data_IF_796149843697
#
_entry.id   IF_796149843697
#
_cell.length_a   1.000
_cell.length_b   1.000
_cell.length_c   1.000
_cell.angle_alpha   90.00
_cell.angle_beta   90.00
_cell.angle_gamma   90.00
#
_symmetry.space_group_name_H-M   'P 1'
#
loop_
_entity.id
_entity.type
_entity.pdbx_description
1 polymer ?
#
# COMPACT_ATOMS: atom_id res chain seq x y z
N UNK A 1 17.88 -47.41 26.50
CA UNK A 1 17.00 -45.95 26.87
C UNK A 1 15.34 -46.06 27.18
N UNK A 2 14.80 -46.25 28.20
CA UNK A 2 13.68 -46.23 28.43
C UNK A 2 12.80 -45.23 27.34
N UNK A 3 11.71 -46.12 26.68
CA UNK A 3 10.66 -45.26 26.02
C UNK A 3 9.64 -44.43 26.76
N UNK A 4 9.76 -43.20 26.68
CA UNK A 4 9.20 -42.02 27.07
C UNK A 4 7.52 -42.20 27.42
N UNK A 5 7.17 -42.22 28.62
CA UNK A 5 5.72 -42.46 29.24
C UNK A 5 4.73 -41.97 28.12
N UNK A 6 4.84 -40.96 27.28
CA UNK A 6 3.63 -40.62 26.40
C UNK A 6 3.82 -41.45 25.27
N UNK A 7 4.53 -41.97 24.89
CA UNK A 7 5.14 -42.94 23.56
C UNK A 7 4.54 -44.26 24.32
N UNK A 8 4.75 -44.64 25.50
CA UNK A 8 3.82 -45.72 25.84
C UNK A 8 2.37 -45.69 25.79
N UNK A 9 1.56 -44.63 26.58
CA UNK A 9 0.23 -44.18 26.62
C UNK A 9 -0.13 -43.46 24.98
N UNK A 10 0.30 -43.77 24.49
CA UNK A 10 -0.03 -42.80 23.09
C UNK A 10 -1.24 -43.73 22.58
N UNK A 11 -1.64 -45.68 22.18
CA UNK A 11 -2.76 -45.48 22.32
C UNK A 11 -3.69 -45.85 22.66
N UNK A 12 -4.53 -44.95 22.65
CA UNK A 12 -6.15 -44.11 22.93
C UNK A 12 -7.09 -45.12 22.17
N UNK A 13 -6.76 -46.48 22.26
CA UNK A 13 -7.78 -47.28 21.76
C UNK A 13 -9.18 -47.23 21.59
N UNK A 14 -9.33 -46.47 20.15
CA UNK A 14 -10.36 -45.45 19.70
C UNK A 14 -11.70 -45.01 20.54
N UNK A 15 -10.37 -43.91 21.52
CA UNK A 15 -11.53 -42.98 22.53
C UNK A 15 -11.88 -42.11 21.51
N UNK A 16 -13.00 -41.94 21.75
CA UNK A 16 -13.64 -40.36 20.76
C UNK A 16 -12.86 -39.02 21.33
N UNK A 17 -12.41 -38.01 20.38
CA UNK A 17 -11.46 -37.26 20.74
C UNK A 17 -12.30 -35.81 20.06
N UNK A 18 -12.89 -35.05 20.50
CA UNK A 18 -13.46 -34.06 20.13
C UNK A 18 -12.88 -33.18 19.49
N UNK A 19 -13.12 -32.69 18.10
CA UNK A 19 -12.81 -31.41 17.24
C UNK A 19 -13.29 -30.34 17.09
N UNK A 20 -13.60 -29.06 18.04
CA UNK A 20 -14.40 -28.36 17.05
C UNK A 20 -13.55 -27.16 15.88
N UNK A 21 -14.79 -26.92 14.88
CA UNK A 21 -14.41 -26.37 13.65
C UNK A 21 -14.93 -25.28 13.28
N UNK A 22 -14.54 -24.09 12.92
CA UNK A 22 -15.03 -23.13 12.76
C UNK A 22 -15.77 -23.14 11.15
N UNK A 23 -17.22 -22.93 10.90
CA UNK A 23 -17.20 -23.64 9.47
C UNK A 23 -18.69 -22.00 9.10
N UNK A 24 -18.55 -21.66 7.95
CA UNK A 24 -19.82 -20.48 7.50
C UNK A 24 -20.59 -21.33 6.72
N UNK A 25 -20.40 -22.53 5.95
CA UNK A 25 -21.45 -23.21 4.77
C UNK A 25 -21.57 -24.54 5.46
N UNK A 26 -22.96 -25.01 5.27
CA UNK A 26 -23.17 -26.35 5.50
C UNK A 26 -22.28 -26.95 4.18
N UNK A 27 -21.58 -26.91 2.99
CA UNK A 27 -21.29 -27.94 2.33
C UNK A 27 -19.72 -28.09 3.22
N UNK A 28 -19.01 -27.31 3.72
CA UNK A 28 -17.59 -27.06 4.22
C UNK A 28 -18.23 -28.40 5.30
N UNK A 29 -19.35 -28.38 6.19
CA UNK A 29 -19.47 -28.80 7.09
C UNK A 29 -19.30 -30.94 6.32
N UNK A 30 -19.98 -30.92 4.92
CA UNK A 30 -19.81 -32.37 4.46
C UNK A 30 -18.72 -32.70 4.00
N UNK A 31 -17.85 -31.37 3.39
CA UNK A 31 -16.21 -32.00 3.22
C UNK A 31 -15.34 -32.47 4.28
N UNK A 32 -15.50 -31.46 5.60
CA UNK A 32 -14.88 -32.05 6.65
C UNK A 32 -15.56 -32.88 7.56
N UNK A 33 -16.52 -33.67 7.20
CA UNK A 33 -17.03 -35.58 7.58
C UNK A 33 -16.70 -36.43 6.47
N UNK A 34 -16.64 -36.21 5.56
CA UNK A 34 -16.63 -36.72 3.95
C UNK A 34 -14.69 -36.99 3.95
N UNK A 35 -14.17 -35.99 3.91
CA UNK A 35 -12.76 -35.17 3.53
C UNK A 35 -12.61 -35.74 2.00
N UNK A 36 -13.81 -35.63 1.10
CA UNK A 36 -13.96 -35.13 0.09
C UNK A 36 -13.50 -33.69 -0.14
N UNK A 37 -12.07 -33.25 -1.24
CA UNK A 37 -12.18 -32.19 -0.97
C UNK A 37 -12.13 -31.41 -2.43
N UNK A 38 -13.37 -30.73 -2.43
CA UNK A 38 -13.88 -30.20 -3.60
C UNK A 38 -12.70 -28.94 -3.99
N UNK A 39 -12.17 -29.32 -4.92
CA UNK A 39 -11.50 -28.18 -5.62
C UNK A 39 -12.02 -26.78 -6.30
N UNK A 40 -12.99 -26.58 -6.50
CA UNK A 40 -13.88 -25.66 -6.86
C UNK A 40 -14.36 -24.63 -5.72
N UNK A 41 -14.12 -24.75 -4.52
CA UNK A 41 -15.07 -24.70 -3.13
C UNK A 41 -13.48 -24.24 -2.27
N UNK A 42 -12.65 -23.81 -2.47
CA UNK A 42 -11.14 -23.90 -2.15
C UNK A 42 -11.07 -22.83 -1.36
N UNK A 43 -11.90 -21.29 -1.97
CA UNK A 43 -12.12 -20.61 -1.42
C UNK A 43 -12.99 -19.78 -0.02
N UNK A 44 -14.13 -21.03 0.54
CA UNK A 44 -14.76 -21.01 1.11
C UNK A 44 -14.32 -22.31 2.35
N UNK A 45 -13.84 -21.16 3.50
CA UNK A 45 -13.89 -21.90 5.01
C UNK A 45 -12.75 -22.46 4.99
N UNK A 46 -11.84 -22.41 3.81
CA UNK A 46 -10.14 -22.87 3.70
C UNK A 46 -9.08 -22.81 4.77
N UNK A 47 -9.05 -21.90 5.74
CA UNK A 47 -8.65 -21.99 6.77
C UNK A 47 -8.96 -23.38 7.63
N UNK A 48 -10.70 -23.81 7.88
CA UNK A 48 -11.08 -24.86 8.95
C UNK A 48 -10.36 -26.26 7.86
N UNK A 49 -11.31 -25.78 6.25
CA UNK A 49 -10.17 -27.30 5.52
C UNK A 49 -8.99 -27.66 5.90
N UNK A 50 -8.11 -26.51 5.92
CA UNK A 50 -7.16 -27.06 5.90
C UNK A 50 -5.71 -27.52 7.46
N UNK A 51 -6.82 -26.95 8.64
CA UNK A 51 -6.12 -27.14 9.70
C UNK A 51 -7.13 -28.77 10.67
N UNK A 52 -8.12 -29.13 9.82
CA UNK A 52 -9.20 -30.18 10.38
C UNK A 52 -8.00 -31.30 9.24
N UNK A 53 -7.68 -30.87 8.05
CA UNK A 53 -6.98 -32.08 7.57
C UNK A 53 -5.35 -32.12 8.36
N UNK A 54 -4.89 -30.84 8.56
CA UNK A 54 -3.44 -30.83 9.23
C UNK A 54 -3.81 -31.79 10.68
N UNK A 55 -4.74 -31.90 11.52
CA UNK A 55 -4.88 -32.33 12.40
C UNK A 55 -5.43 -33.70 12.72
N UNK A 56 -5.63 -34.13 11.40
CA UNK A 56 -6.34 -35.67 11.34
C UNK A 56 -5.09 -36.62 11.55
N UNK A 57 -3.97 -36.50 10.98
CA UNK A 57 -3.16 -37.61 11.37
C UNK A 57 -2.78 -37.83 12.68
N UNK A 58 -2.90 -36.66 13.42
CA UNK A 58 -3.04 -37.12 15.08
C UNK A 58 -3.42 -38.48 15.80
N UNK A 59 -5.18 -38.27 15.15
CA UNK A 59 -5.57 -39.38 15.51
C UNK A 59 -5.24 -40.82 14.97
N UNK A 60 -4.78 -41.08 13.70
CA UNK A 60 -4.27 -42.00 13.60
C UNK A 60 -2.89 -42.39 14.35
N UNK A 61 -1.96 -41.32 14.78
CA UNK A 61 -1.32 -41.82 16.20
C UNK A 61 -1.08 -42.05 17.33
N UNK A 62 -2.27 -41.43 17.54
CA UNK A 62 -2.76 -42.17 19.28
C UNK A 62 -3.92 -43.26 19.04
N UNK A 63 -3.90 -43.66 18.04
CA UNK A 63 -5.34 -44.58 17.33
C UNK A 63 -6.60 -44.28 18.45
N UNK A 64 -7.10 -43.20 17.94
CA UNK A 64 -8.05 -42.48 18.54
C UNK A 64 -8.85 -42.45 17.44
N UNK A 65 -10.45 -42.08 18.00
CA UNK A 65 -12.15 -41.81 16.90
C UNK A 65 -11.58 -40.57 16.82
N UNK A 66 -12.01 -39.47 15.79
CA UNK A 66 -12.25 -38.12 15.40
C UNK A 66 -13.82 -38.28 15.29
N UNK A 67 -14.61 -37.00 16.67
CA UNK A 67 -15.93 -36.22 16.75
C UNK A 67 -15.57 -34.91 16.10
N UNK A 68 -16.07 -34.62 14.77
CA UNK A 68 -16.13 -33.11 14.85
C UNK A 68 -17.48 -32.43 15.26
N UNK A 69 -16.81 -31.24 15.73
CA UNK A 69 -18.30 -30.70 16.37
C UNK A 69 -17.56 -28.75 15.36
N UNK A 70 -19.02 -28.48 14.79
CA UNK A 70 -19.10 -27.69 14.18
C UNK A 70 -19.51 -26.03 14.89
N UNK A 71 -18.92 -25.01 14.33
CA UNK A 71 -19.44 -23.67 15.26
C UNK A 71 -19.05 -22.86 14.38
N UNK A 72 -19.93 -21.37 14.67
CA UNK A 72 -19.74 -20.33 13.49
C UNK A 72 -19.01 -19.27 13.60
N UNK A 73 -18.07 -19.17 15.54
CA UNK A 73 -16.95 -18.41 15.73
C UNK A 73 -15.82 -19.17 16.35
N UNK A 74 -15.03 -18.81 16.15
CA UNK A 74 -13.31 -19.06 16.83
C UNK A 74 -13.89 -18.89 18.61
N UNK A 75 -14.40 -18.03 19.21
CA UNK A 75 -14.44 -17.69 19.94
C UNK A 75 -14.35 -16.60 21.06
N UNK A 76 -15.33 -15.84 21.74
CA UNK A 76 -14.98 -14.61 22.21
C UNK A 76 -15.54 -14.55 23.36
N UNK A 77 -15.61 -13.42 24.27
CA UNK A 77 -15.76 -13.67 25.41
C UNK A 77 -17.22 -12.89 25.68
N UNK A 78 -18.21 -13.57 25.83
CA UNK A 78 -19.61 -13.14 25.67
C UNK A 78 -20.85 -13.39 27.13
N UNK A 79 -21.03 -12.09 27.90
CA UNK A 79 -21.78 -12.17 29.27
C UNK A 79 -20.77 -13.02 30.56
N UNK A 80 -18.90 -13.11 30.38
CA UNK A 80 -18.41 -13.74 31.30
C UNK A 80 -18.09 -15.31 30.65
N UNK A 81 -18.91 -15.98 29.54
CA UNK A 81 -18.36 -16.97 29.11
C UNK A 81 -17.89 -17.06 27.67
N UNK A 82 -16.96 -18.09 26.99
CA UNK A 82 -16.50 -18.27 25.79
C UNK A 82 -17.68 -18.78 25.15
N UNK A 83 -17.82 -18.34 24.09
CA UNK A 83 -18.73 -18.84 22.96
C UNK A 83 -18.08 -19.74 21.93
N UNK A 84 -18.46 -20.10 21.02
CA UNK A 84 -17.56 -20.99 19.64
C UNK A 84 -17.04 -21.96 19.62
N UNK A 85 -15.88 -22.21 19.25
CA UNK A 85 -15.08 -22.77 19.21
C UNK A 85 -14.27 -22.88 20.36
N UNK A 86 -13.56 -22.37 21.09
CA UNK A 86 -13.03 -21.78 22.45
C UNK A 86 -14.28 -22.59 23.59
N UNK A 87 -15.50 -21.52 23.12
CA UNK A 87 -16.45 -22.42 24.38
C UNK A 87 -16.65 -23.79 24.34
N UNK A 88 -16.69 -24.54 23.30
CA UNK A 88 -16.84 -25.96 23.12
C UNK A 88 -15.39 -26.71 23.90
N UNK A 89 -14.30 -26.29 23.50
CA UNK A 89 -13.03 -26.80 24.50
C UNK A 89 -13.33 -26.39 26.04
N UNK A 90 -13.41 -25.22 26.62
CA UNK A 90 -13.79 -25.05 27.90
C UNK A 90 -14.98 -25.83 28.46
N UNK A 91 -16.04 -25.76 28.01
CA UNK A 91 -17.29 -27.28 27.92
C UNK A 91 -16.79 -28.68 28.27
N UNK A 92 -15.74 -28.29 27.33
CA UNK A 92 -15.51 -29.83 27.13
C UNK A 92 -16.34 -30.90 25.98
N UNK A 93 -17.25 -29.98 25.46
CA UNK A 93 -17.79 -30.23 24.18
C UNK A 93 -16.69 -30.61 23.06
N UNK A 94 -15.40 -30.54 23.48
CA UNK A 94 -14.10 -30.66 22.34
C UNK A 94 -13.32 -30.73 23.00
N UNK A 95 -11.85 -31.15 22.52
CA UNK A 95 -10.79 -31.57 23.19
C UNK A 95 -10.05 -30.57 22.64
N UNK A 96 -10.11 -30.87 21.23
CA UNK A 96 -8.90 -30.06 20.68
C UNK A 96 -9.75 -29.04 19.31
N UNK A 97 -8.82 -28.14 18.85
CA UNK A 97 -9.70 -27.34 17.77
C UNK A 97 -9.37 -27.66 16.64
N UNK A 98 -10.29 -27.75 15.95
CA UNK A 98 -10.24 -28.21 13.86
C UNK A 98 -9.70 -26.80 13.23
N UNK A 99 -10.03 -25.66 13.59
CA UNK A 99 -9.88 -24.38 13.37
C UNK A 99 -8.20 -23.76 13.68
N UNK A 100 -7.64 -23.84 12.90
CA UNK A 100 -6.73 -22.55 13.63
C UNK A 100 -6.81 -21.16 14.77
N UNK A 101 -6.02 -20.82 15.58
CA UNK A 101 -6.80 -19.15 16.17
C UNK A 101 -5.43 -18.60 16.69
N UNK A 102 -5.12 -17.12 16.62
CA UNK A 102 -4.71 -16.62 16.98
C UNK A 102 -4.10 -16.30 18.47
N UNK A 103 -2.89 -16.07 18.55
CA UNK A 103 -2.69 -16.05 20.42
C UNK A 103 -3.23 -14.57 21.15
N UNK A 104 -3.95 -14.52 22.13
CA UNK A 104 -4.54 -13.27 22.91
C UNK A 104 -4.04 -13.56 24.47
N UNK A 105 -4.21 -12.73 24.93
CA UNK A 105 -3.66 -12.75 26.45
C UNK A 105 -4.64 -13.40 27.27
N UNK A 106 -6.62 -12.92 27.34
CA UNK A 106 -7.16 -13.54 27.89
C UNK A 106 -7.01 -15.31 27.64
N UNK A 107 -7.19 -15.95 26.19
CA UNK A 107 -7.15 -17.29 25.37
C UNK A 107 -5.65 -18.01 26.24
N UNK A 108 -4.15 -17.21 26.35
CA UNK A 108 -3.59 -17.89 26.85
C UNK A 108 -3.37 -18.70 28.37
N UNK A 109 -4.70 -17.74 28.95
CA UNK A 109 -5.09 -18.63 30.16
C UNK A 109 -5.25 -19.66 30.43
N UNK A 110 -6.22 -20.23 29.60
CA UNK A 110 -7.30 -20.99 29.68
C UNK A 110 -7.10 -22.48 28.35
N UNK A 111 -6.21 -21.41 27.42
CA UNK A 111 -5.47 -22.71 26.06
C UNK A 111 -4.03 -23.11 26.56
N UNK A 112 -4.07 -24.32 26.16
CA UNK A 112 -2.72 -24.68 25.60
C UNK A 112 -2.13 -24.50 23.87
N UNK A 113 -1.33 -24.12 23.91
CA UNK A 113 -0.96 -23.84 22.12
C UNK A 113 0.43 -24.99 21.67
N UNK A 114 -0.16 -26.12 20.80
CA UNK A 114 -0.06 -26.63 20.54
C UNK A 114 1.50 -26.76 19.01
N UNK A 115 0.65 -26.54 18.18
CA UNK A 115 1.63 -26.36 16.71
C UNK A 115 1.20 -25.24 15.74
N UNK A 116 1.83 -24.25 14.69
CA UNK A 116 1.47 -23.93 13.97
C UNK A 116 1.35 -24.43 12.47
N UNK A 117 0.36 -25.19 12.27
CA UNK A 117 1.03 -26.18 10.87
C UNK A 117 0.80 -25.26 9.42
N UNK A 118 0.36 -23.81 9.90
CA UNK A 118 -0.57 -23.03 8.61
C UNK A 118 0.91 -22.09 8.43
N UNK A 119 1.66 -21.37 7.49
CA UNK A 119 2.58 -20.40 7.06
C UNK A 119 1.59 -19.06 6.56
N UNK A 120 0.48 -18.99 6.23
CA UNK A 120 -0.42 -18.13 5.70
C UNK A 120 -0.76 -17.61 6.77
N UNK A 121 -0.57 -16.19 6.74
CA UNK A 121 -1.31 -15.28 8.00
C UNK A 121 -2.32 -14.15 7.52
N UNK A 122 -2.57 -13.41 7.96
CA UNK A 122 -3.86 -12.32 7.52
C UNK A 122 -3.11 -11.18 7.39
N UNK A 123 -2.59 -10.21 6.58
CA UNK A 123 -2.39 -9.23 6.63
C UNK A 123 -2.74 -8.22 5.33
N UNK A 124 -2.50 -6.67 5.43
CA UNK A 124 -2.98 -6.12 4.29
C UNK A 124 -1.96 -6.37 3.29
N UNK A 125 -2.74 -6.52 2.18
CA UNK A 125 -1.99 -6.50 0.84
C UNK A 125 -2.65 -5.44 -0.27
N UNK A 126 -1.78 -4.80 -1.18
CA UNK A 126 -1.92 -3.85 -1.87
C UNK A 126 -1.09 -4.09 -2.75
N UNK A 127 -1.59 -3.01 -4.05
CA UNK A 127 -0.45 -2.60 -5.04
C UNK A 127 0.18 -1.13 -5.04
N UNK A 128 1.44 -1.28 -4.82
CA UNK A 128 2.29 0.55 -4.67
C UNK A 128 1.49 0.86 -6.11
N UNK A 129 1.09 2.25 -5.05
CA UNK A 129 0.38 3.40 -5.94
C UNK A 129 1.75 4.31 -6.59
N UNK A 130 1.32 4.64 -7.93
CA UNK A 130 2.12 5.62 -8.70
C UNK A 130 2.79 6.29 -7.94
N UNK A 131 3.88 6.98 -8.03
CA UNK A 131 4.66 8.26 -7.71
C UNK A 131 4.07 9.56 -7.45
N UNK A 132 3.19 9.71 -8.60
CA UNK A 132 2.10 10.72 -8.94
C UNK A 132 1.22 11.03 -7.59
N UNK A 133 0.31 9.56 -6.89
CA UNK A 133 -0.34 9.48 -6.18
C UNK A 133 0.21 10.35 -4.72
N UNK A 134 1.12 10.25 -4.53
CA UNK A 134 1.61 10.39 -3.00
C UNK A 134 1.98 11.79 -3.01
N UNK A 135 3.35 12.10 -4.56
CA UNK A 135 4.00 13.18 -4.46
C UNK A 135 3.51 13.91 -5.91
N UNK A 136 4.00 15.55 -5.47
CA UNK A 136 4.00 16.21 -6.60
C UNK A 136 5.25 15.99 -7.65
N UNK A 137 4.96 15.21 -8.85
CA UNK A 137 5.83 14.80 -9.58
C UNK A 137 6.79 15.60 -10.37
N UNK A 138 6.31 17.24 -10.58
CA UNK A 138 7.25 18.25 -11.30
C UNK A 138 8.02 19.10 -10.22
N UNK A 139 8.19 18.30 -9.16
CA UNK A 139 9.21 18.96 -7.87
C UNK A 139 10.33 17.80 -7.90
N UNK A 140 10.10 16.56 -8.40
CA UNK A 140 10.66 15.75 -8.14
C UNK A 140 12.21 15.48 -9.18
N UNK A 141 12.16 15.92 -10.06
CA UNK A 141 12.91 15.73 -11.01
C UNK A 141 14.43 16.45 -10.49
N UNK A 142 14.46 17.63 -10.12
CA UNK A 142 15.48 17.58 -9.23
C UNK A 142 15.65 17.93 -7.59
N UNK A 143 16.97 17.49 -6.93
CA UNK A 143 16.70 17.90 -5.71
C UNK A 143 16.76 19.28 -5.63
N UNK A 144 16.57 19.59 -4.00
CA UNK A 144 16.45 21.12 -3.52
C UNK A 144 17.21 21.84 -3.91
N UNK A 145 19.01 21.65 -3.77
CA UNK A 145 19.65 21.92 -3.93
C UNK A 145 19.83 22.08 -5.33
N UNK A 146 19.45 21.37 -6.42
CA UNK A 146 19.61 21.63 -7.53
C UNK A 146 18.43 23.10 -8.39
N UNK A 147 17.82 22.96 -7.33
CA UNK A 147 16.63 24.30 -7.81
C UNK A 147 17.33 25.56 -6.94
N UNK A 148 17.85 25.60 -6.10
CA UNK A 148 18.67 26.75 -5.34
C UNK A 148 19.57 26.94 -6.27
N UNK A 149 20.59 26.11 -7.17
CA UNK A 149 21.08 26.49 -7.94
C UNK A 149 21.23 27.32 -9.44
N UNK A 150 19.40 26.39 -10.14
CA UNK A 150 19.02 26.94 -11.06
C UNK A 150 17.83 28.58 -10.79
N UNK A 151 18.12 28.56 -10.15
CA UNK A 151 17.44 30.38 -9.62
C UNK A 151 18.84 31.26 -9.23
N UNK A 152 19.58 30.76 -8.87
CA UNK A 152 21.50 31.29 -8.75
C UNK A 152 21.64 31.26 -10.46
N UNK A 153 21.09 30.84 -11.46
CA UNK A 153 21.91 31.09 -12.77
C UNK A 153 21.24 32.01 -13.26
N UNK A 154 19.69 31.65 -12.73
CA UNK A 154 18.80 32.40 -13.76
C UNK A 154 18.99 34.17 -13.56
N UNK A 155 19.13 34.37 -11.57
CA UNK A 155 19.55 35.52 -11.04
C UNK A 155 21.31 36.43 -11.62
N UNK A 156 21.76 35.11 -11.99
CA UNK A 156 23.47 35.37 -12.72
C UNK A 156 23.46 35.96 -13.82
N UNK A 157 22.11 35.28 -14.69
CA UNK A 157 22.11 35.47 -16.04
C UNK A 157 21.43 37.05 -16.25
N UNK A 158 19.89 37.05 -15.36
CA UNK A 158 20.05 38.69 -15.39
C UNK A 158 20.72 39.73 -15.09
N UNK A 159 21.51 39.33 -14.25
CA UNK A 159 22.83 40.66 -14.37
C UNK A 159 23.91 40.92 -15.42
N UNK A 160 24.14 39.36 -16.15
CA UNK A 160 24.84 39.62 -17.24
C UNK A 160 24.44 40.05 -18.19
N UNK A 161 22.92 39.85 -18.88
CA UNK A 161 22.33 40.47 -19.88
C UNK A 161 22.10 41.75 -19.61
N UNK A 162 21.77 42.26 -18.31
CA UNK A 162 21.62 43.74 -17.88
C UNK A 162 22.67 44.48 -17.92
N UNK A 163 24.40 44.17 -17.79
CA UNK A 163 25.45 44.56 -17.97
C UNK A 163 25.57 45.01 -19.34
N UNK A 164 25.16 43.55 -20.23
CA UNK A 164 25.90 43.95 -21.72
C UNK A 164 24.47 44.36 -22.50
N UNK A 165 24.00 44.64 -22.04
CA UNK A 165 22.34 45.83 -22.43
C UNK A 165 23.31 47.08 -22.21
N UNK A 166 23.67 47.51 -21.06
CA UNK A 166 24.17 48.59 -20.99
C UNK A 166 25.28 49.37 -21.26
N UNK A 167 26.39 47.79 -21.53
CA UNK A 167 27.51 48.46 -22.56
C UNK A 167 27.29 48.24 -23.54
N UNK A 168 26.17 47.53 -24.16
CA UNK A 168 25.83 48.15 -25.98
C UNK A 168 25.31 49.48 -25.94
N UNK A 169 24.83 49.47 -24.83
CA UNK A 169 23.81 50.94 -25.21
C UNK A 169 25.51 51.88 -25.02
N UNK A 170 26.28 52.27 -24.10
CA UNK A 170 27.23 53.00 -24.09
C UNK A 170 27.90 53.23 -25.07
N UNK A 171 28.11 52.03 -25.83
CA UNK A 171 28.93 51.88 -27.50
C UNK A 171 28.58 52.40 -28.17
N UNK A 172 26.82 52.36 -28.42
CA UNK A 172 26.14 52.97 -29.15
C UNK A 172 26.22 54.29 -28.91
N UNK A 173 25.96 55.00 -27.75
CA UNK A 173 25.81 56.37 -27.64
C UNK A 173 27.26 56.92 -28.27
N UNK A 174 28.53 56.44 -28.06
CA UNK A 174 29.93 56.59 -28.24
C UNK A 174 29.70 56.67 -30.05
N UNK A 175 29.10 55.95 -30.68
CA UNK A 175 29.01 56.31 -32.56
C UNK A 175 27.59 56.99 -32.90
N UNK A 176 27.84 57.99 -33.15
CA UNK A 176 26.63 59.23 -33.12
C UNK A 176 25.82 58.20 -34.18
N UNK A 177 24.69 57.23 -33.92
CA UNK A 177 24.03 56.74 -34.96
C UNK A 177 22.63 57.38 -34.43
N UNK A 178 21.69 58.02 -35.72
CA UNK A 178 20.66 58.22 -35.49
C UNK A 178 19.81 57.43 -34.99
N UNK A 179 19.64 56.47 -34.79
CA UNK A 179 18.54 54.95 -34.67
C UNK A 179 18.27 54.48 -33.29
N UNK A 180 17.71 55.52 -32.46
CA UNK A 180 17.11 55.51 -31.51
C UNK A 180 16.32 54.21 -31.56
N UNK A 181 16.97 53.09 -31.13
CA UNK A 181 16.70 52.01 -30.55
C UNK A 181 15.97 52.05 -28.84
N UNK A 182 14.73 51.51 -28.41
CA UNK A 182 14.25 51.65 -27.22
C UNK A 182 15.55 50.55 -26.33
N UNK A 183 15.99 51.08 -25.32
CA UNK A 183 16.71 50.56 -24.25
C UNK A 183 15.97 49.63 -24.25
N UNK A 184 16.18 48.29 -23.91
CA UNK A 184 16.08 46.84 -23.32
C UNK A 184 15.29 47.40 -21.72
N UNK A 185 13.98 47.67 -21.64
CA UNK A 185 12.95 47.38 -19.85
C UNK A 185 14.03 46.21 -19.23
N UNK A 186 13.93 46.56 -18.09
CA UNK A 186 14.13 45.37 -17.06
C UNK A 186 12.79 44.51 -17.55
N UNK A 187 11.94 44.59 -18.04
CA UNK A 187 11.23 43.60 -18.10
C UNK A 187 11.14 42.74 -19.55
N UNK A 188 12.10 43.24 -20.53
CA UNK A 188 12.26 42.76 -21.64
C UNK A 188 12.94 42.21 -21.30
N UNK A 189 14.07 41.79 -20.40
CA UNK A 189 15.41 41.15 -20.26
C UNK A 189 14.51 40.07 -18.94
N UNK A 190 13.53 40.49 -18.10
CA UNK A 190 12.73 39.48 -17.68
C UNK A 190 11.94 38.67 -19.09
N UNK A 191 11.46 38.87 -19.56
CA UNK A 191 10.67 38.20 -20.69
C UNK A 191 11.56 37.60 -21.41
N UNK A 192 12.86 37.67 -21.64
CA UNK A 192 13.51 37.12 -22.17
C UNK A 192 14.37 35.54 -21.57
N UNK A 193 14.92 35.49 -20.54
CA UNK A 193 14.94 35.07 -19.47
C UNK A 193 13.88 33.63 -19.13
N UNK A 194 12.74 34.10 -19.20
CA UNK A 194 11.46 33.48 -19.46
C UNK A 194 11.35 32.66 -20.52
N UNK A 195 11.53 33.60 -21.72
CA UNK A 195 11.72 32.45 -23.14
C UNK A 195 12.82 31.41 -22.91
N UNK A 196 14.09 31.46 -22.67
CA UNK A 196 14.90 30.90 -22.35
C UNK A 196 14.81 29.67 -21.41
N UNK A 197 14.40 29.71 -20.71
CA UNK A 197 13.88 28.85 -19.55
C UNK A 197 12.96 27.90 -19.73
N UNK A 198 11.91 28.61 -20.68
CA UNK A 198 10.62 27.76 -21.06
C UNK A 198 10.72 27.56 -22.89
N UNK A 199 11.94 27.77 -22.82
CA UNK A 199 12.34 27.02 -24.63
C UNK A 199 11.54 28.38 -25.91
N UNK A 200 11.18 29.16 -25.04
CA UNK A 200 10.23 30.12 -26.30
C UNK A 200 11.32 31.18 -26.68
N UNK A 201 11.08 31.35 -27.88
CA UNK A 201 11.53 32.93 -28.65
C UNK A 201 11.10 33.85 -28.06
N UNK A 202 11.79 35.03 -28.15
CA UNK A 202 11.86 36.31 -27.68
C UNK A 202 12.04 37.60 -28.75
N UNK A 203 11.36 38.68 -28.41
CA UNK A 203 11.17 39.57 -29.88
C UNK A 203 13.03 40.43 -29.88
N UNK A 204 12.96 40.54 -28.30
CA UNK A 204 14.12 41.82 -27.80
C UNK A 204 15.61 40.80 -27.86
N UNK A 205 16.08 41.04 -28.74
CA UNK A 205 17.47 40.36 -29.30
C UNK A 205 18.80 41.59 -29.15
N UNK A 206 20.03 41.10 -28.87
CA UNK A 206 21.00 41.91 -27.95
C UNK A 206 22.03 41.86 -29.67
N UNK A 207 22.32 42.88 -30.02
CA UNK A 207 22.65 42.75 -31.78
C UNK A 207 24.04 42.75 -31.48
N UNK A 208 25.04 43.19 -30.24
CA UNK A 208 26.49 42.83 -30.41
C UNK A 208 26.68 41.32 -29.96
N UNK A 209 28.35 41.47 -30.99
CA UNK A 209 28.77 40.13 -30.66
C UNK A 209 28.86 39.60 -29.50
N UNK A 210 29.69 40.16 -28.36
CA UNK A 210 29.35 39.47 -27.02
C UNK A 210 27.61 39.26 -26.47
N UNK A 211 26.51 39.85 -26.60
CA UNK A 211 25.20 39.61 -26.39
C UNK A 211 24.67 38.91 -27.15
N UNK A 212 25.17 38.09 -28.33
CA UNK A 212 24.89 36.88 -29.24
C UNK A 212 25.38 35.99 -29.03
N UNK A 213 26.90 35.81 -28.21
CA UNK A 213 27.32 34.27 -27.77
C UNK A 213 27.08 34.11 -26.28
N UNK A 214 26.14 35.52 -25.68
CA UNK A 214 25.80 35.27 -23.84
C UNK A 214 24.26 34.53 -24.11
N UNK A 215 23.71 35.29 -25.13
CA UNK A 215 22.17 34.89 -25.87
C UNK A 215 22.36 32.74 -26.25
N UNK A 216 23.20 32.88 -26.75
CA UNK A 216 23.71 31.18 -27.48
C UNK A 216 23.86 30.46 -26.49
N UNK A 217 25.03 30.90 -25.33
CA UNK A 217 25.13 29.64 -24.16
C UNK A 217 23.92 29.88 -23.02
N UNK A 218 23.28 30.90 -22.66
CA UNK A 218 21.94 30.98 -22.07
C UNK A 218 20.94 30.05 -22.67
N UNK A 219 20.81 29.72 -23.89
CA UNK A 219 19.59 28.97 -24.73
C UNK A 219 19.84 27.65 -24.62
N UNK A 220 21.19 27.69 -24.79
CA UNK A 220 22.25 26.11 -24.86
C UNK A 220 21.85 25.49 -22.85
N UNK A 221 22.37 26.32 -21.88
CA UNK A 221 22.12 25.95 -21.01
C UNK A 221 21.04 25.33 -20.66
N UNK A 222 19.66 26.09 -20.89
CA UNK A 222 18.27 25.89 -20.91
C UNK A 222 17.86 24.77 -21.26
N UNK A 223 18.42 24.55 -22.41
CA UNK A 223 17.74 23.32 -23.40
C UNK A 223 18.53 22.51 -22.77
N UNK A 224 19.61 22.13 -22.30
CA UNK A 224 20.29 20.85 -21.62
C UNK A 224 19.28 20.49 -19.83
N UNK A 225 18.98 21.66 -19.56
CA UNK A 225 18.31 21.82 -18.54
C UNK A 225 17.26 20.95 -18.77
N UNK A 226 16.24 21.73 -19.68
CA UNK A 226 14.68 21.16 -19.76
C UNK A 226 14.89 20.09 -20.44
N UNK A 227 16.35 19.28 -21.32
CA UNK A 227 15.86 18.03 -21.86
C UNK A 227 16.26 17.04 -20.23
N UNK A 228 16.74 17.31 -19.45
CA UNK A 228 17.16 16.74 -18.23
C UNK A 228 15.59 16.50 -17.55
N UNK A 229 15.39 17.67 -17.37
CA UNK A 229 14.06 17.64 -16.36
C UNK A 229 12.96 16.94 -17.09
N UNK A 230 13.06 16.87 -18.76
CA UNK A 230 11.55 16.08 -19.47
C UNK A 230 11.75 15.05 -19.32
N UNK A 231 13.55 14.19 -19.28
CA UNK A 231 13.66 13.00 -19.15
C UNK A 231 13.31 12.08 -17.96
N UNK A 232 14.02 13.40 -16.49
CA UNK A 232 13.02 12.42 -15.38
C UNK A 232 11.93 12.31 -15.37
N UNK A 233 11.00 13.10 -15.40
CA UNK A 233 9.58 13.08 -15.27
C UNK A 233 8.96 11.99 -16.08
N UNK A 234 9.53 11.61 -16.86
CA UNK A 234 8.91 10.60 -17.94
C UNK A 234 9.69 9.10 -17.29
N UNK A 235 10.62 9.26 -16.61
CA UNK A 235 11.12 8.24 -15.83
C UNK A 235 9.89 7.86 -14.68
N UNK A 236 9.79 8.97 -13.93
CA UNK A 236 8.96 9.25 -12.74
C UNK A 236 7.78 8.63 -13.14
N UNK A 237 7.24 8.89 -13.57
CA UNK A 237 5.78 8.73 -14.45
C UNK A 237 5.72 7.25 -14.21
N UNK A 238 6.89 6.28 -14.36
CA UNK A 238 6.48 5.14 -14.90
C UNK A 238 7.05 4.38 -13.44
N UNK A 239 7.07 5.31 -12.77
CA UNK A 239 7.88 4.51 -11.00
C UNK A 239 7.17 4.92 -10.06
N UNK A 240 6.55 3.62 -9.56
CA UNK A 240 5.89 3.40 -8.41
C UNK A 240 6.86 3.68 -6.96
N UNK A 241 5.34 4.31 -6.13
CA UNK A 241 6.34 4.73 -5.07
C UNK A 241 6.60 3.43 -3.72
N UNK A 242 7.63 3.60 -3.08
CA UNK A 242 8.00 2.78 -2.28
C UNK A 242 8.11 3.58 -1.03
N UNK A 243 7.30 4.45 -0.31
CA UNK A 243 6.74 5.09 0.85
C UNK A 243 6.54 4.39 1.58
N UNK A 244 5.26 3.59 1.10
CA UNK A 244 4.40 2.62 2.38
C UNK A 244 4.94 1.33 2.56
N UNK A 245 5.72 1.38 3.56
CA UNK A 245 6.43 0.13 4.44
C UNK A 245 5.59 -0.20 5.25
N UNK A 246 5.75 0.63 6.51
CA UNK A 246 4.58 0.48 7.99
C UNK A 246 3.37 0.61 8.06
N UNK A 247 2.66 0.23 9.05
CA UNK A 247 1.07 0.68 9.21
C UNK A 247 0.93 2.04 9.41
N UNK A 248 2.15 3.17 9.87
CA UNK A 248 1.92 4.32 10.34
C UNK A 248 1.84 4.73 8.65
N UNK A 249 2.93 4.55 7.81
CA UNK A 249 2.60 5.37 6.29
C UNK A 249 1.55 4.44 6.13
N UNK A 250 0.95 3.34 6.25
CA UNK A 250 -0.76 3.02 5.31
C UNK A 250 -1.56 4.08 6.07
N UNK A 251 -1.79 4.14 7.44
CA UNK A 251 -2.54 5.51 8.11
C UNK A 251 -2.60 6.43 7.21
N UNK A 252 -1.32 7.04 6.93
CA UNK A 252 -0.75 8.36 6.90
C UNK A 252 -1.12 8.46 5.50
N UNK A 253 -1.01 7.43 4.36
CA UNK A 253 -1.44 7.34 3.19
C UNK A 253 -2.70 8.24 2.94
N UNK A 254 -3.25 8.46 1.26
CA UNK A 254 -4.33 8.52 0.50
C UNK A 254 -4.74 7.39 -0.12
N UNK A 255 -4.34 6.24 0.56
CA UNK A 255 -4.88 5.04 -0.16
C UNK A 255 -6.29 4.85 0.75
N UNK A 256 -7.58 3.79 0.33
CA UNK A 256 -8.59 3.52 0.84
C UNK A 256 -8.08 2.21 1.54
N UNK A 257 -8.75 2.30 2.86
CA UNK A 257 -8.66 0.40 3.32
C UNK A 257 -9.78 -0.31 3.57
N UNK A 258 -9.76 -1.48 3.51
CA UNK A 258 -10.92 -2.22 3.60
C UNK A 258 -10.43 -3.46 4.40
N UNK A 259 -10.97 -4.31 4.59
CA UNK A 259 -10.88 -5.77 5.72
C UNK A 259 -12.14 -6.68 5.02
N UNK A 260 -11.46 -8.06 4.74
CA UNK A 260 -12.43 -9.10 4.57
C UNK A 260 -13.45 -9.57 5.99
N UNK A 261 -14.29 -9.62 5.34
CA UNK A 261 -15.82 -9.78 6.19
C UNK A 261 -15.47 -10.90 7.35
N UNK A 262 -14.67 -11.15 8.05
CA UNK A 262 -14.64 -12.34 9.15
C UNK A 262 -15.02 -12.04 10.27
N UNK A 263 -15.69 -12.98 11.27
CA UNK A 263 -15.72 -12.79 12.52
C UNK A 263 -14.51 -12.51 13.48
N UNK A 264 -13.49 -13.09 13.03
CA UNK A 264 -12.12 -12.68 13.36
C UNK A 264 -11.64 -11.40 13.15
N UNK A 265 -11.49 -10.87 11.85
CA UNK A 265 -10.99 -9.47 11.86
C UNK A 265 -11.95 -8.50 12.33
N UNK A 266 -13.38 -8.80 12.61
CA UNK A 266 -13.93 -8.11 13.22
C UNK A 266 -13.93 -7.22 14.79
N UNK A 267 -13.77 -8.59 15.21
CA UNK A 267 -12.88 -8.46 16.68
C UNK A 267 -11.39 -7.85 16.63
N UNK A 268 -10.59 -8.58 16.00
CA UNK A 268 -9.10 -7.43 16.23
C UNK A 268 -9.41 -6.55 15.62
N UNK A 269 -10.47 -5.97 14.62
CA UNK A 269 -10.28 -4.39 14.70
C UNK A 269 -10.63 -3.72 15.35
N UNK A 270 -11.83 -4.39 16.26
CA UNK A 270 -12.79 -3.32 17.31
C UNK A 270 -12.20 -3.42 18.33
N UNK A 271 -11.29 -4.13 18.85
CA UNK A 271 -10.47 -4.79 20.15
C UNK A 271 -9.09 -3.67 20.22
N UNK A 272 -8.94 -3.06 18.67
CA UNK A 272 -7.45 -2.87 18.74
C UNK A 272 -7.28 -1.54 20.13
N UNK A 273 -6.48 -1.76 20.96
CA UNK A 273 -5.79 -0.90 21.93
C UNK A 273 -4.84 0.45 21.45
N UNK A 274 -3.67 -0.46 20.03
CA UNK A 274 -2.74 0.10 20.21
C UNK A 274 -2.99 1.33 19.42
N UNK A 275 -2.47 2.74 19.91
CA UNK A 275 -2.80 4.26 18.91
C UNK A 275 -3.24 3.99 16.79
N UNK A 276 -1.67 2.94 16.64
CA UNK A 276 -2.21 3.45 14.95
C UNK A 276 -3.22 2.75 14.23
N UNK A 277 -3.37 0.93 15.83
CA UNK A 277 -4.07 0.21 15.00
C UNK A 277 -5.38 1.07 14.89
N UNK A 278 -5.97 1.40 16.05
CA UNK A 278 -6.93 2.33 16.83
C UNK A 278 -7.28 3.14 15.88
N UNK A 279 -6.84 3.74 15.13
CA UNK A 279 -6.62 4.91 13.95
C UNK A 279 -6.87 4.48 12.93
N UNK A 280 -6.36 3.54 12.53
CA UNK A 280 -7.01 3.03 11.18
C UNK A 280 -8.12 2.09 11.29
N UNK A 281 -8.55 1.62 12.15
CA UNK A 281 -9.81 1.52 12.38
C UNK A 281 -10.88 2.72 12.52
N UNK A 282 -10.72 3.79 13.39
CA UNK A 282 -11.54 4.50 13.61
C UNK A 282 -11.73 5.94 12.27
N UNK A 283 -10.12 5.69 11.89
CA UNK A 283 -10.37 6.76 10.26
C UNK A 283 -11.05 6.07 9.09
N UNK A 284 -10.69 5.43 9.11
CA UNK A 284 -10.00 4.69 7.48
C UNK A 284 -10.65 3.62 7.13
N UNK A 285 -11.69 2.32 8.11
CA UNK A 285 -12.03 1.63 7.78
C UNK A 285 -13.44 1.76 8.76
N UNK A 286 -13.85 2.35 9.55
CA UNK A 286 -15.33 2.55 10.37
C UNK A 286 -15.24 3.80 11.14
N UNK A 287 -15.01 4.59 10.20
CA UNK A 287 -15.11 6.49 10.41
C UNK A 287 -16.92 6.67 11.15
N UNK A 288 -17.15 7.56 11.90
CA UNK A 288 -18.31 7.71 12.64
C UNK A 288 -18.86 8.58 11.48
N UNK A 289 -20.45 8.04 11.06
CA UNK A 289 -21.16 8.53 10.18
C UNK A 289 -20.90 7.54 8.75
N UNK A 290 -19.95 6.76 8.28
CA UNK A 290 -19.80 5.87 6.97
C UNK A 290 -20.06 4.34 7.36
N UNK A 291 -20.42 3.54 6.28
CA UNK A 291 -20.61 2.41 7.07
C UNK A 291 -19.52 1.79 6.87
N UNK A 292 -19.06 0.63 7.91
CA UNK A 292 -17.52 -0.13 8.09
C UNK A 292 -17.68 -0.31 6.61
N UNK A 293 -16.19 -0.24 6.65
CA UNK A 293 -15.42 -1.22 5.04
C UNK A 293 -14.93 -3.05 5.00
N UNK A 294 -15.88 -3.22 5.73
CA UNK A 294 -15.99 -4.69 5.50
C UNK A 294 -16.79 -5.50 4.16
N UNK A 295 -16.20 -6.24 3.45
CA UNK A 295 -16.25 -6.79 2.57
C UNK A 295 -15.93 -7.77 1.85
N UNK A 296 -16.66 -8.68 0.94
CA UNK A 296 -16.46 -10.32 0.67
C UNK A 296 -14.85 -10.35 0.06
N UNK A 297 -14.12 -11.39 0.67
CA UNK A 297 -12.31 -11.31 -0.38
C UNK A 297 -12.58 -11.49 -2.18
N UNK A 298 -13.55 -11.66 -2.60
CA UNK A 298 -13.77 -11.41 -4.04
C UNK A 298 -14.12 -10.26 -4.45
N UNK A 299 -14.57 -9.56 -3.49
CA UNK A 299 -15.11 -7.62 -3.73
C UNK A 299 -13.54 -7.10 -3.43
N UNK A 300 -13.31 -7.60 -2.20
CA UNK A 300 -11.78 -6.86 -2.06
C UNK A 300 -10.53 -7.05 -3.13
N UNK A 301 -10.70 -8.09 -3.44
CA UNK A 301 -9.20 -8.37 -4.07
C UNK A 301 -10.18 -7.66 -5.55
N UNK A 302 -11.00 -7.61 -6.48
CA UNK A 302 -11.32 -6.93 -7.37
C UNK A 302 -11.23 -5.14 -7.46
N UNK A 303 -11.20 -5.14 -6.00
CA UNK A 303 -11.02 -3.31 -5.75
C UNK A 303 -9.30 -3.06 -5.39
N UNK A 304 -8.85 -4.35 -4.64
CA UNK A 304 -7.23 -4.20 -4.73
C UNK A 304 -6.82 -4.11 -6.26
N UNK A 305 -7.50 -4.84 -7.33
CA UNK A 305 -6.68 -4.40 -8.68
C UNK A 305 -7.22 -3.58 -9.23
N UNK A 306 -8.14 -2.83 -9.29
CA UNK A 306 -8.64 -1.68 -9.89
C UNK A 306 -8.36 -0.09 -9.54
N UNK A 307 -7.83 -0.36 -8.23
CA UNK A 307 -7.74 0.92 -7.37
C UNK A 307 -6.60 0.90 -6.59
N UNK A 308 -6.28 2.06 -6.15
CA UNK A 308 -5.02 2.25 -5.32
C UNK A 308 -5.54 1.97 -3.55
N UNK A 309 -5.90 0.89 -3.08
CA UNK A 309 -6.45 0.16 -2.22
C UNK A 309 -6.11 -0.91 -1.22
N UNK A 310 -5.40 -0.98 -0.18
CA UNK A 310 -5.24 -1.69 0.62
C UNK A 310 -6.32 -2.57 1.46
N UNK A 311 -6.15 -3.74 0.97
CA UNK A 311 -7.19 -4.68 1.56
C UNK A 311 -6.91 -6.08 2.54
N UNK A 312 -7.16 -6.07 3.74
CA UNK A 312 -6.68 -6.92 4.92
C UNK A 312 -7.29 -8.52 4.22
N UNK A 313 -6.81 -9.40 4.57
CA UNK A 313 -7.13 -10.68 3.90
C UNK A 313 -6.23 -11.17 4.33
N UNK A 314 -6.73 -13.22 4.71
CA UNK A 314 -5.81 -14.04 4.57
C UNK A 314 -5.35 -14.46 3.24
N UNK A 315 -3.94 -14.51 3.01
CA UNK A 315 -2.87 -13.93 2.19
C UNK A 315 -2.96 -15.60 1.18
N UNK A 316 -2.96 -16.73 2.47
CA UNK A 316 -3.47 -17.64 1.40
C UNK A 316 -3.95 -18.16 0.46
N UNK A 317 -5.61 -17.75 1.33
CA UNK A 317 -6.75 -17.86 0.02
C UNK A 317 -6.80 -16.62 -1.14
N UNK A 318 -6.27 -15.32 0.04
CA UNK A 318 -6.30 -14.08 -0.96
C UNK A 318 -5.71 -14.29 -2.42
N UNK A 319 -5.08 -14.89 -2.50
CA UNK A 319 -3.41 -14.88 -3.37
C UNK A 319 -3.89 -15.87 -4.36
N UNK A 320 -5.05 -16.69 -4.50
CA UNK A 320 -5.64 -17.51 -5.26
C UNK A 320 -6.73 -17.11 -6.01
N UNK A 321 -7.36 -16.03 -5.78
CA UNK A 321 -8.30 -14.76 -6.40
C UNK A 321 -7.23 -13.89 -7.42
N UNK A 322 -6.20 -13.41 -6.79
CA UNK A 322 -4.60 -12.48 -7.29
C UNK A 322 -4.81 -13.13 -8.20
N UNK A 323 -4.35 -14.42 -8.36
CA UNK A 323 -3.72 -15.87 -9.43
C UNK A 323 -4.85 -15.46 -10.83
N UNK A 324 -6.04 -15.44 -10.02
CA UNK A 324 -7.08 -15.85 -10.98
C UNK A 324 -7.39 -14.54 -12.00
N UNK A 325 -7.56 -13.26 -11.38
CA UNK A 325 -8.13 -11.95 -11.50
C UNK A 325 -7.15 -11.57 -12.14
N UNK A 326 -5.92 -11.24 -11.79
CA UNK A 326 -4.15 -10.18 -11.87
C UNK A 326 -3.46 -10.61 -13.14
N UNK A 327 -3.00 -9.57 -13.68
CA UNK A 327 -2.44 -9.69 -14.69
C UNK A 327 -1.41 -9.74 -14.68
N UNK A 328 0.41 -10.68 -15.59
CA UNK A 328 1.27 -10.36 -14.71
C UNK A 328 1.99 -9.10 -14.06
N UNK A 329 1.82 -8.34 -14.94
CA UNK A 329 2.64 -7.17 -14.33
C UNK A 329 1.70 -6.91 -13.02
N UNK A 330 0.34 -6.47 -12.96
CA UNK A 330 -0.15 -6.19 -12.08
C UNK A 330 0.26 -7.01 -10.97
N UNK A 331 0.77 -8.37 -10.53
CA UNK A 331 1.22 -9.05 -9.61
C UNK A 331 2.84 -8.10 -9.18
N UNK A 332 3.42 -7.66 -10.05
CA UNK A 332 4.80 -7.18 -9.37
C UNK A 332 4.72 -5.86 -8.42
N UNK A 333 3.63 -5.25 -8.44
CA UNK A 333 3.26 -4.50 -7.86
C UNK A 333 2.93 -4.55 -6.21
N UNK A 334 2.30 -5.84 -5.90
CA UNK A 334 2.00 -6.60 -4.25
C UNK A 334 2.82 -6.40 -3.65
N UNK A 335 2.61 -5.62 -2.36
CA UNK A 335 3.11 -5.14 -0.96
C UNK A 335 2.12 -5.93 0.35
N UNK A 336 2.82 -6.16 1.27
CA UNK A 336 2.12 -6.72 2.17
C UNK A 336 2.69 -5.87 3.85
N UNK A 337 1.75 -5.56 4.23
CA UNK A 337 1.64 -4.73 5.71
C UNK A 337 0.48 -5.72 6.91
N UNK A 338 2.10 -6.40 7.77
CA UNK A 338 1.02 -7.15 8.91
C UNK A 338 0.11 -6.24 9.90
N UNK A 339 -1.22 -6.48 9.92
CA UNK A 339 -1.66 -5.63 11.21
C UNK A 339 -1.46 -6.23 12.11
N UNK A 340 -1.61 -7.53 12.19
CA UNK A 340 -2.15 -8.58 13.68
C UNK A 340 -0.28 -8.69 14.22
N UNK A 341 0.37 -8.37 15.28
CA UNK A 341 1.46 -8.70 15.79
C UNK A 341 1.64 -9.92 16.18
N UNK A 342 1.18 -11.08 16.57
CA UNK A 342 0.86 -12.37 16.60
C UNK A 342 0.00 -12.96 15.46
N UNK A 343 0.53 -12.70 14.61
CA UNK A 343 -0.58 -13.21 13.01
C UNK A 343 -0.47 -15.19 12.71
N UNK A 344 0.70 -15.27 13.30
CA UNK A 344 1.24 -17.44 13.31
C UNK A 344 -0.68 -17.36 13.90
N UNK A 345 -1.04 -18.55 13.15
CA UNK A 345 -2.05 -19.05 13.80
C UNK A 345 -2.20 -20.36 14.36
N UNK A 346 -2.34 -20.59 15.66
CA UNK A 346 -2.06 -22.43 16.29
C UNK A 346 -3.37 -23.12 16.24
N UNK A 347 -2.89 -24.37 16.27
CA UNK A 347 -3.70 -25.66 16.51
C UNK A 347 -3.43 -25.19 18.64
N UNK A 348 -4.76 -25.60 19.13
CA UNK A 348 -4.94 -25.76 20.50
C UNK A 348 -5.70 -26.47 21.22
N UNK A 349 -5.28 -26.97 22.59
CA UNK A 349 -6.16 -27.71 23.45
C UNK A 349 -6.51 -27.01 24.94
N UNK A 350 -7.64 -27.64 25.26
CA UNK A 350 -7.64 -27.05 27.18
C UNK A 350 -6.36 -26.98 27.48
N UNK A 351 -6.06 -26.17 28.15
CA UNK A 351 -4.82 -26.00 29.29
C UNK A 351 -4.27 -27.12 30.03
N UNK A 352 -5.46 -27.93 31.16
CA UNK A 352 -5.58 -28.66 31.34
C UNK A 352 -5.90 -30.10 31.06
N UNK A 353 -5.42 -30.49 29.77
CA UNK A 353 -5.91 -31.35 28.72
C UNK A 353 -4.82 -32.52 29.42
N UNK A 354 -5.06 -33.52 29.77
CA UNK A 354 -4.15 -35.25 30.06
C UNK A 354 -3.69 -35.30 28.99
N UNK A 355 -3.76 -35.08 27.87
CA UNK A 355 -3.40 -35.73 26.29
C UNK A 355 -1.91 -34.45 25.34
N UNK A 356 -2.11 -32.72 26.45
CA UNK A 356 -1.46 -32.29 25.89
C UNK A 356 0.02 -32.40 25.20
N UNK A 357 0.45 -33.43 26.01
CA UNK A 357 1.74 -33.80 25.37
C UNK A 357 1.67 -35.11 24.44
N UNK A 358 1.23 -35.60 24.05
CA UNK A 358 0.78 -36.45 22.90
C UNK A 358 0.24 -36.04 21.53
N UNK A 359 -0.47 -34.97 22.03
CA UNK A 359 -1.07 -33.86 20.87
C UNK A 359 0.44 -32.97 20.82
N UNK A 360 1.26 -32.67 21.48
CA UNK A 360 2.52 -31.99 20.70
C UNK A 360 3.52 -32.32 19.92
N UNK A 361 3.69 -33.93 20.61
CA UNK A 361 3.98 -35.25 20.07
C UNK A 361 4.10 -35.23 18.62
N UNK A 362 2.42 -35.55 18.45
CA UNK A 362 2.09 -36.18 16.59
C UNK A 362 2.03 -35.13 16.38
N UNK A 363 1.60 -33.81 16.85
CA UNK A 363 1.41 -32.71 15.60
C UNK A 363 2.97 -32.24 15.33
N UNK A 364 4.05 -32.12 16.06
CA UNK A 364 5.53 -31.89 15.72
C UNK A 364 5.85 -32.97 14.80
N UNK A 365 5.72 -34.37 14.70
CA UNK A 365 5.64 -35.23 14.36
C UNK A 365 4.91 -35.38 12.61
N UNK A 366 3.79 -33.85 12.15
CA UNK A 366 3.23 -34.23 11.12
C UNK A 366 3.75 -32.96 10.58
N UNK A 367 4.62 -31.99 11.35
CA UNK A 367 5.49 -31.06 10.23
C UNK A 367 6.64 -31.45 10.33
N UNK A 368 7.45 -32.44 10.88
CA UNK A 368 8.76 -33.18 10.85
C UNK A 368 8.46 -34.19 9.55
N UNK A 369 7.32 -34.77 8.97
CA UNK A 369 6.98 -35.38 7.76
C UNK A 369 6.91 -35.03 6.67
N UNK A 370 6.44 -33.37 6.81
CA UNK A 370 5.82 -32.61 6.02
C UNK A 370 4.79 -32.89 5.59
N UNK A 371 3.56 -33.08 6.28
CA UNK A 371 1.97 -33.64 6.44
C UNK A 371 1.78 -32.12 6.16
N UNK A 372 2.01 -31.02 6.83
CA UNK A 372 0.96 -29.87 7.15
C UNK A 372 1.49 -29.11 5.55
N UNK A 373 3.17 -29.65 5.21
CA UNK A 373 3.18 -28.37 4.16
C UNK A 373 2.42 -29.68 2.80
N UNK A 374 2.09 -30.31 2.49
CA UNK A 374 1.60 -30.80 1.53
C UNK A 374 0.21 -30.48 1.73
N UNK A 375 -0.76 -30.22 2.67
CA UNK A 375 -1.73 -29.76 3.08
C UNK A 375 -1.80 -28.33 2.52
N UNK A 376 -1.05 -27.52 2.74
CA UNK A 376 -0.12 -25.89 2.77
C UNK A 376 -0.31 -26.04 1.51
N UNK A 377 0.11 -26.62 0.54
CA UNK A 377 0.52 -26.75 -0.95
C UNK A 377 -0.78 -26.92 -1.50
N UNK A 378 -1.69 -27.70 -1.27
CA UNK A 378 -3.03 -28.17 -1.33
C UNK A 378 -4.10 -27.16 -1.46
N UNK A 379 -3.72 -26.10 -0.83
CA UNK A 379 -4.65 -25.19 0.07
C UNK A 379 -4.37 -23.64 -0.38
N UNK A 380 -3.50 -23.72 -0.07
CA UNK A 380 -3.23 -22.28 0.36
C UNK A 380 -2.04 -21.55 -1.17
N UNK A 381 -2.65 -20.89 -1.87
CA UNK A 381 -1.45 -20.30 -2.78
C UNK A 381 -0.75 -19.02 -1.85
N UNK A 382 0.51 -19.17 -2.33
CA UNK A 382 1.57 -18.60 -2.63
C UNK A 382 1.52 -17.23 -2.92
N UNK A 383 2.05 -16.53 -2.33
CA UNK A 383 2.19 -14.78 -2.81
C UNK A 383 2.96 -14.95 -4.63
N UNK A 384 2.59 -14.70 -5.62
CA UNK A 384 2.56 -15.08 -6.81
C UNK A 384 4.00 -14.14 -7.25
N UNK A 385 5.27 -15.02 -7.68
CA UNK A 385 6.32 -14.38 -8.21
C UNK A 385 6.05 -13.02 -9.50
N UNK A 386 7.02 -12.35 -9.27
CA UNK A 386 7.10 -11.47 -9.95
C UNK A 386 7.96 -12.30 -11.62
N UNK A 387 7.17 -12.41 -12.42
CA UNK A 387 8.45 -13.16 -13.12
C UNK A 387 8.42 -12.18 -14.33
N UNK A 388 7.74 -10.94 -14.55
CA UNK A 388 8.00 -10.11 -15.82
C UNK A 388 8.08 -8.42 -15.63
N UNK A 389 9.82 -8.16 -15.15
CA UNK A 389 9.86 -6.68 -14.50
C UNK A 389 9.29 -5.78 -15.77
N UNK A 390 9.39 -6.16 -17.25
CA UNK A 390 8.84 -5.45 -18.33
C UNK A 390 8.10 -4.82 -18.07
N UNK A 391 8.60 -2.91 -18.21
CA UNK A 391 8.02 -2.53 -17.74
C UNK A 391 6.47 -2.45 -18.64
N UNK A 392 6.05 -2.23 -18.60
CA UNK A 392 3.73 -2.00 -19.05
C UNK A 392 4.07 -0.56 -19.20
N UNK A 393 3.82 0.06 -19.68
CA UNK A 393 3.68 1.59 -20.14
C UNK A 393 2.47 2.14 -19.64
N UNK A 394 2.24 2.48 -18.40
CA UNK A 394 0.81 2.16 -17.88
C UNK A 394 0.22 3.90 -18.42
N UNK A 395 -1.15 4.08 -18.86
CA UNK A 395 -1.52 4.91 -19.28
C UNK A 395 -1.48 6.07 -17.93
N UNK A 396 -0.59 7.37 -18.00
CA UNK A 396 -0.76 8.39 -17.31
C UNK A 396 -2.24 9.09 -17.30
N UNK A 397 -2.71 9.06 -15.92
CA UNK A 397 -3.67 9.24 -15.43
C UNK A 397 -3.82 10.86 -15.31
N UNK A 398 -5.05 11.30 -14.65
CA UNK A 398 -5.60 12.75 -15.08
C UNK A 398 -5.11 13.18 -13.83
N UNK A 399 -4.68 12.61 -12.75
CA UNK A 399 -3.89 12.75 -11.05
C UNK A 399 -2.70 13.32 -11.32
N UNK A 400 -1.97 12.99 -12.54
CA UNK A 400 -0.90 12.91 -12.57
C UNK A 400 0.10 14.09 -13.06
N UNK A 401 -1.14 14.90 -13.83
CA UNK A 401 -1.41 16.16 -14.59
C UNK A 401 -1.80 16.87 -13.61
N UNK A 402 -2.77 16.75 -12.81
CA UNK A 402 -3.23 17.72 -11.98
C UNK A 402 -2.43 19.07 -11.43
N UNK A 403 -1.64 19.00 -11.10
CA UNK A 403 -0.62 20.06 -10.65
C UNK A 403 -0.10 20.78 -11.50
N UNK A 404 0.51 20.44 -12.59
CA UNK A 404 0.65 21.30 -13.59
C UNK A 404 -0.80 22.19 -14.08
N UNK A 405 -2.11 21.21 -13.90
CA UNK A 405 -3.12 22.23 -14.44
C UNK A 405 -3.72 23.27 -13.47
N UNK A 406 -3.35 22.91 -12.11
CA UNK A 406 -3.67 24.47 -11.17
C UNK A 406 -2.56 25.32 -11.19
N UNK A 407 -1.50 24.82 -11.40
CA UNK A 407 -0.38 26.02 -12.07
C UNK A 407 -1.23 26.98 -13.09
N UNK A 408 -1.17 26.33 -13.92
CA UNK A 408 -1.99 26.94 -15.03
C UNK A 408 -3.09 28.10 -14.60
N UNK A 409 -3.92 27.61 -13.85
CA UNK A 409 -5.20 28.01 -13.50
C UNK A 409 -4.67 28.80 -12.86
N UNK A 410 -3.73 28.94 -11.49
CA UNK A 410 -3.49 30.25 -10.65
C UNK A 410 -2.50 31.49 -11.08
N UNK A 411 -1.72 30.83 -12.22
CA UNK A 411 -0.67 31.71 -12.68
C UNK A 411 -1.85 32.37 -13.85
N UNK A 412 -2.93 31.99 -15.06
CA UNK A 412 -4.26 32.87 -15.15
C UNK A 412 -4.93 33.83 -14.54
N UNK A 413 -5.05 33.50 -13.34
CA UNK A 413 -5.68 34.51 -12.56
C UNK A 413 -5.07 35.66 -11.87
N UNK A 414 -3.45 35.17 -11.48
CA UNK A 414 -2.44 36.05 -11.57
C UNK A 414 -2.50 36.87 -12.46
N UNK A 415 -2.21 36.56 -13.42
CA UNK A 415 -2.23 37.74 -14.55
C UNK A 415 -3.54 38.33 -15.04
N UNK A 416 -4.33 37.67 -14.87
CA UNK A 416 -5.87 38.75 -14.81
C UNK A 416 -5.58 39.58 -13.71
N UNK A 417 -4.96 39.46 -12.19
CA UNK A 417 -5.33 40.61 -11.10
C UNK A 417 -4.24 41.65 -11.72
N UNK A 418 -2.85 41.10 -11.86
CA UNK A 418 -1.96 42.34 -12.19
C UNK A 418 -2.82 42.91 -13.16
N UNK A 419 -2.60 42.60 -14.92
CA UNK A 419 -3.32 43.47 -15.12
C UNK A 419 -4.81 44.98 -14.86
N UNK A 420 -5.62 44.17 -13.74
CA UNK A 420 -6.17 45.06 -13.27
C UNK A 420 -5.63 46.06 -12.50
N UNK A 421 -4.34 45.25 -11.80
CA UNK A 421 -3.98 46.43 -10.97
C UNK A 421 -2.69 47.25 -11.71
N UNK A 422 -2.83 47.08 -13.00
CA UNK A 422 -1.81 47.99 -13.89
C UNK A 422 -2.83 49.23 -14.21
N UNK A 423 -4.19 48.45 -14.46
CA UNK A 423 -5.00 49.53 -14.62
C UNK A 423 -5.88 50.92 -14.05
N UNK A 424 -6.15 49.86 -12.53
CA UNK A 424 -6.55 50.83 -11.60
C UNK A 424 -5.37 51.88 -11.44
N UNK A 425 -4.32 51.30 -11.21
CA UNK A 425 -2.64 52.23 -11.26
C UNK A 425 -2.71 53.22 -12.29
N UNK A 426 -2.79 53.01 -13.73
CA UNK A 426 -2.80 54.07 -14.42
C UNK A 426 -3.78 54.86 -14.61
N UNK A 427 -5.47 54.58 -13.79
CA UNK A 427 -6.24 55.91 -14.29
C UNK A 427 -5.57 56.82 -12.50
N UNK A 428 -5.01 56.02 -11.41
CA UNK A 428 -4.62 56.81 -9.84
C UNK A 428 -3.58 57.72 -10.58
N UNK A 429 -2.89 57.16 -11.39
CA UNK A 429 -1.84 58.24 -11.42
C UNK A 429 -2.42 59.10 -13.17
N UNK A 430 -3.10 59.01 -13.44
CA UNK A 430 -3.48 60.31 -14.21
C UNK A 430 -4.32 61.05 -13.95
N UNK A 431 -5.39 60.36 -13.05
CA UNK A 431 -6.43 61.45 -12.34
C UNK A 431 -5.32 62.64 -11.31
N UNK A 432 -4.29 62.27 -10.67
CA UNK A 432 -3.01 63.13 -10.52
C UNK A 432 -2.50 64.24 -11.04
N UNK A 433 -2.42 63.86 -12.49
CA UNK A 433 -2.21 64.50 -13.43
C UNK A 433 -3.03 66.08 -13.90
N UNK A 434 -4.13 65.58 -13.75
CA UNK A 434 -5.37 66.94 -13.83
C UNK A 434 -5.52 67.70 -12.77
N UNK A 435 -5.03 67.08 -11.36
CA UNK A 435 -5.35 68.31 -10.50
C UNK A 435 -4.32 69.09 -10.08
N UNK A 436 -3.60 69.16 -10.77
CA UNK A 436 -1.69 70.46 -11.17
C UNK A 436 -2.32 71.17 -12.18
#
# INVERSE_FOLDING_TARGET
METPITIRRKNLERMPIGVSAVVSCDATKIDLLTFDLKLNELHIDFVSKASTRQVTPLFDFMNATRVVVFTETWGYLVNGSYNGMIGDLVRGAADLTGTVIFITKPRLKILEYLSYPSTATVMFVFRQPSLSYQNNLFVLPFKPNVWFCIFGVIVLMMVIISVNAQWENIKMDDINTIYMKPKPSAGDIAMMIIGAVTQQGTYTELKGTLGRVVMFLMFLLFLFLYTSYSANIVALLQSSSNEIKTLTDLLNSKMELGVEDTPYNRYFFSTATEPIRKAIYEKKIAPRGSKPKFMSLDEGVKKLQKKPFAFNMFVGGGYRLVERFFLEHEKCGLQEIQYIQENIPWLTCKKSSPFKEIYKIGLTRNHEHGLNDRVNRMIYAKKPPCIAHGGLFDSVNMTDFYPALLMLIYGTILAVALMFIEILHFHRCRGKQYSK
#
